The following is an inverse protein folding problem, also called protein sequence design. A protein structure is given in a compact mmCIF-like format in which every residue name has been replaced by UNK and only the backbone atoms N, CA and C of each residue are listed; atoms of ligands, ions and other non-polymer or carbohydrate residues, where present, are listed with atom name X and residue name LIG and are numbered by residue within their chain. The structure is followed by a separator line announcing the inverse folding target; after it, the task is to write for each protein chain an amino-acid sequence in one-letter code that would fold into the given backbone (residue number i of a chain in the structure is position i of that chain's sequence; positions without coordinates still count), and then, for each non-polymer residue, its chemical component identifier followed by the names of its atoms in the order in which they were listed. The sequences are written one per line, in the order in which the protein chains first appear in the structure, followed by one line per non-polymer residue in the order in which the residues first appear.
data_IF_307013608864
#
_entry.id   IF_307013608864
#
_cell.length_a   1.000
_cell.length_b   1.000
_cell.length_c   1.000
_cell.angle_alpha   90.00
_cell.angle_beta   90.00
_cell.angle_gamma   90.00
#
_symmetry.space_group_name_H-M   'P 1'
#
loop_
_entity.id
_entity.type
_entity.pdbx_description
1 polymer ?
#
# COMPACT_ATOMS: atom_id res chain seq x y z
N UNK A 1 7.07 -8.23 21.75
CA UNK A 1 6.76 -8.41 20.21
C UNK A 1 6.68 -6.52 19.40
N UNK A 2 7.60 -6.91 18.00
CA UNK A 2 7.44 -5.75 17.46
C UNK A 2 6.59 -4.68 17.67
N UNK A 3 7.12 -3.75 18.10
CA UNK A 3 6.02 -2.30 18.42
C UNK A 3 6.44 -1.49 16.94
N UNK A 4 6.74 -1.86 15.54
CA UNK A 4 6.90 -1.38 14.62
C UNK A 4 5.53 -1.92 13.85
N UNK A 5 5.12 -0.79 13.28
CA UNK A 5 3.46 -0.95 11.93
C UNK A 5 4.05 -2.23 11.22
N UNK A 6 3.00 -2.51 10.68
CA UNK A 6 3.20 -3.56 9.61
C UNK A 6 2.88 -2.52 8.33
N UNK A 7 4.19 -3.23 7.54
CA UNK A 7 4.23 -2.40 6.02
C UNK A 7 2.67 -3.10 5.11
N UNK A 8 2.09 -2.34 4.65
CA UNK A 8 1.42 -2.66 3.48
C UNK A 8 1.60 -1.90 2.15
N UNK A 9 1.29 -1.98 1.31
CA UNK A 9 1.07 -1.34 -0.04
C UNK A 9 -0.44 -1.34 -0.42
N UNK A 10 -0.85 -0.20 -1.01
CA UNK A 10 -1.72 0.27 -1.90
C UNK A 10 -1.92 0.79 -3.28
N UNK A 11 -2.67 0.03 -4.03
CA UNK A 11 -2.91 0.15 -5.49
C UNK A 11 -4.25 0.58 -5.92
N UNK A 12 -4.25 1.78 -6.35
CA UNK A 12 -5.69 2.41 -7.03
C UNK A 12 -5.50 3.53 -8.21
N UNK A 13 -6.52 3.33 -8.59
CA UNK A 13 -6.60 4.54 -9.87
C UNK A 13 -7.16 5.93 -8.64
N UNK A 14 -5.87 6.76 -8.68
CA UNK A 14 -6.33 7.94 -8.14
C UNK A 14 -7.26 8.83 -8.82
N UNK A 15 -8.25 9.26 -8.38
CA UNK A 15 -9.08 10.21 -9.06
C UNK A 15 -8.32 11.58 -8.13
N UNK A 16 -6.97 11.81 -7.91
CA UNK A 16 -6.54 13.07 -6.92
C UNK A 16 -7.33 13.85 -7.32
N UNK A 17 -8.09 14.26 -8.36
CA UNK A 17 -9.06 16.21 -9.02
C UNK A 17 -10.29 15.66 -8.08
N UNK A 18 -10.87 14.32 -7.49
CA UNK A 18 -11.69 14.04 -6.70
C UNK A 18 -11.58 14.38 -5.42
N UNK A 19 -10.72 13.46 -5.19
CA UNK A 19 -9.94 12.77 -3.71
C UNK A 19 -8.37 13.21 -3.29
N UNK A 20 -7.79 14.66 -3.07
CA UNK A 20 -6.85 15.38 -3.07
C UNK A 20 -6.35 14.70 -1.58
N UNK A 21 -7.02 14.32 -1.13
CA UNK A 21 -6.59 14.23 0.19
C UNK A 21 -6.63 12.83 0.79
N UNK A 22 -7.09 11.74 -0.15
CA UNK A 22 -7.15 10.29 -0.23
C UNK A 22 -6.08 9.69 0.69
N UNK A 23 -4.98 10.21 -0.29
CA UNK A 23 -3.73 9.54 0.34
C UNK A 23 -3.29 9.54 1.77
N UNK A 24 -3.48 11.13 1.76
CA UNK A 24 -3.01 11.59 3.27
C UNK A 24 -3.81 11.05 4.37
N UNK A 25 -5.23 11.09 4.20
CA UNK A 25 -6.16 10.20 5.16
C UNK A 25 -6.06 8.73 5.49
N UNK A 26 -5.54 8.18 4.45
CA UNK A 26 -5.46 6.60 4.28
C UNK A 26 -3.91 6.47 5.05
N UNK A 27 -2.99 7.03 5.11
CA UNK A 27 -1.52 7.17 5.75
C UNK A 27 -1.49 7.58 6.71
N UNK A 28 -2.62 8.33 7.50
CA UNK A 28 -2.93 8.29 8.96
C UNK A 28 -3.90 7.37 9.79
N UNK A 29 -4.75 7.28 8.61
CA UNK A 29 -6.34 5.85 9.44
C UNK A 29 -5.71 4.74 9.35
N UNK A 30 -4.58 3.70 8.82
CA UNK A 30 -4.25 2.82 9.27
C UNK A 30 -3.39 2.66 10.13
N UNK A 31 -2.82 3.78 10.99
CA UNK A 31 -1.97 3.97 12.04
C UNK A 31 -2.93 3.44 13.24
N UNK A 32 -1.88 3.09 14.41
CA UNK A 32 -0.70 2.79 14.23
C UNK A 32 -0.16 1.52 14.22
N UNK A 33 -1.10 0.36 13.48
CA UNK A 33 -0.94 -1.15 13.66
C UNK A 33 -0.41 -0.79 12.03
N UNK A 34 -0.73 -0.55 11.21
CA UNK A 34 -0.86 -0.69 9.74
C UNK A 34 0.39 0.52 9.60
N UNK A 35 1.11 0.23 8.23
CA UNK A 35 2.38 1.94 7.65
C UNK A 35 1.91 1.28 6.08
N UNK A 36 1.60 2.19 5.31
CA UNK A 36 2.00 2.54 3.63
C UNK A 36 2.91 2.78 3.54
N UNK A 37 3.87 1.81 3.25
CA UNK A 37 5.17 1.59 3.03
C UNK A 37 5.28 1.96 1.50
N UNK A 38 3.86 1.79 0.72
CA UNK A 38 4.24 1.89 -0.70
C UNK A 38 2.48 2.30 -1.55
N UNK A 39 2.66 3.47 -2.00
CA UNK A 39 1.51 3.43 -2.81
C UNK A 39 1.57 3.40 -4.73
N UNK A 40 0.84 2.37 -5.36
CA UNK A 40 0.92 2.54 -6.85
C UNK A 40 -0.44 3.39 -7.40
N UNK A 41 -0.48 4.17 -8.32
CA UNK A 41 -1.40 4.64 -9.15
C UNK A 41 -1.89 3.74 -10.08
N UNK A 42 -1.54 2.41 -10.54
CA UNK A 42 -1.43 1.80 -11.64
C UNK A 42 -1.35 0.46 -11.31
N UNK A 43 -1.80 -0.62 -11.74
CA UNK A 43 -1.51 -1.94 -11.93
C UNK A 43 -0.65 -2.28 -12.55
N UNK A 44 -0.07 -1.50 -13.40
CA UNK A 44 0.92 -1.26 -14.33
C UNK A 44 2.55 -0.89 -13.79
N UNK A 45 2.53 0.15 -13.21
CA UNK A 45 2.73 0.67 -11.58
C UNK A 45 3.68 -0.05 -10.56
N UNK A 46 2.72 -0.99 -10.37
CA UNK A 46 2.77 -2.23 -9.06
C UNK A 46 3.58 -3.18 -10.04
N UNK A 47 3.65 -3.82 -11.42
CA UNK A 47 3.95 -4.51 -12.15
C UNK A 47 5.65 -4.09 -11.97
N UNK A 48 5.59 -3.15 -12.24
CA UNK A 48 7.14 -2.27 -12.47
C UNK A 48 7.54 -2.73 -11.22
N UNK A 49 7.41 -2.16 -9.61
CA UNK A 49 7.69 -1.58 -8.75
C UNK A 49 7.88 -2.62 -7.52
N UNK A 50 6.67 -3.30 -7.58
CA UNK A 50 6.52 -4.26 -6.46
C UNK A 50 7.75 -5.59 -6.83
N UNK A 51 8.11 -5.82 -7.60
CA UNK A 51 9.12 -6.92 -7.74
C UNK A 51 10.79 -6.40 -6.96
N UNK A 52 10.67 -5.07 -7.18
CA UNK A 52 11.67 -4.10 -6.38
C UNK A 52 11.79 -4.13 -5.30
N UNK A 53 10.49 -3.72 -4.64
CA UNK A 53 10.10 -3.97 -3.43
C UNK A 53 10.28 -5.15 -2.64
N UNK A 54 9.79 -6.30 -3.46
CA UNK A 54 9.42 -7.35 -2.36
C UNK A 54 11.28 -7.75 -2.22
N UNK A 55 12.35 -6.96 -3.59
CA UNK A 55 13.45 -7.78 -3.30
C UNK A 55 14.35 -6.77 -2.43
N UNK A 56 14.03 -5.89 -2.18
CA UNK A 56 14.57 -4.60 -1.48
C UNK A 56 15.63 -3.93 -1.79
N UNK A 57 15.23 -3.33 -3.21
CA UNK A 57 15.87 -2.67 -3.89
C UNK A 57 15.39 -1.48 -4.32
N UNK A 58 16.64 -0.45 -4.09
CA UNK A 58 16.03 1.15 -4.19
C UNK A 58 15.55 1.51 -5.59
N UNK A 59 14.38 2.02 -5.55
CA UNK A 59 13.87 2.96 -7.01
C UNK A 59 12.92 4.07 -6.35
N UNK A 60 12.41 4.95 -7.92
CA UNK A 60 11.76 5.76 -7.77
C UNK A 60 10.45 5.74 -7.18
N UNK A 61 9.76 5.77 -6.51
CA UNK A 61 7.98 5.97 -6.41
C UNK A 61 7.69 6.90 -7.47
N UNK A 62 6.59 5.63 -7.84
CA UNK A 62 5.85 6.18 -9.13
C UNK A 62 4.61 7.75 -8.20
N UNK A 63 4.19 7.13 -6.95
CA UNK A 63 3.46 7.91 -6.63
C UNK A 63 3.68 8.97 -5.86
N UNK A 64 4.86 9.10 -5.44
CA UNK A 64 5.41 10.20 -4.37
C UNK A 64 4.97 9.68 -2.70
N UNK A 65 4.42 9.22 -2.95
CA UNK A 65 3.53 8.84 -1.41
C UNK A 65 4.20 7.24 -0.63
N UNK A 66 4.79 7.52 0.76
CA UNK A 66 4.57 6.57 1.09
C UNK A 66 5.94 5.94 2.03
N UNK A 67 5.87 5.37 2.86
CA UNK A 67 7.50 5.42 4.22
C UNK A 67 8.53 5.14 3.21
N UNK A 68 8.76 4.03 2.08
CA UNK A 68 9.68 3.88 1.42
C UNK A 68 10.21 5.27 0.25
N UNK A 69 9.77 5.93 0.36
CA UNK A 69 9.79 7.27 -0.65
C UNK A 69 10.78 8.10 -0.25
N UNK A 70 11.98 8.31 -0.94
CA UNK A 70 13.10 9.37 -0.99
C UNK A 70 13.64 10.18 0.50
N UNK A 71 12.92 9.36 1.95
CA UNK A 71 12.84 10.13 3.16
C UNK A 71 14.70 10.33 3.46
N UNK A 72 15.23 11.62 4.28
CA UNK A 72 15.94 11.31 5.42
C UNK A 72 15.52 10.15 6.03
N UNK A 73 14.55 9.38 5.98
CA UNK A 73 14.21 8.12 7.25
C UNK A 73 14.77 7.13 6.71
N UNK A 74 14.70 6.78 5.36
CA UNK A 74 15.72 5.77 4.56
C UNK A 74 16.91 5.96 5.33
N UNK A 75 17.83 7.71 4.78
CA UNK A 75 19.05 7.43 5.54
C UNK A 75 18.79 7.37 6.40
N UNK A 76 18.75 7.68 7.82
CA UNK A 76 18.53 7.31 8.98
C UNK A 76 18.88 5.86 9.86
N UNK A 77 17.29 5.50 9.41
CA UNK A 77 17.34 4.08 9.14
C UNK A 77 18.60 3.23 8.91
N UNK A 78 18.85 3.67 7.75
CA UNK A 78 20.47 3.01 7.22
C UNK A 78 21.52 3.04 8.65
N UNK A 79 21.73 4.61 8.91
CA UNK A 79 22.93 4.62 10.06
C UNK A 79 22.13 4.10 10.72
N UNK A 80 20.81 3.57 11.40
CA UNK A 80 20.85 2.91 12.77
C UNK A 80 20.63 1.44 13.00
N UNK A 81 20.40 0.95 11.76
CA UNK A 81 20.58 -1.03 11.56
C UNK A 81 21.42 -1.32 10.98
N UNK A 82 22.11 -0.51 9.76
CA UNK A 82 23.35 -0.94 9.20
C UNK A 82 22.56 -1.57 8.15
N UNK A 83 21.32 -1.92 7.66
CA UNK A 83 21.15 -2.35 6.63
C UNK A 83 20.07 -1.73 6.03
N UNK A 84 20.24 -1.21 4.62
CA UNK A 84 19.07 -0.27 3.99
C UNK A 84 18.25 -1.46 3.25
N UNK A 85 17.60 -2.02 4.22
CA UNK A 85 16.04 -2.66 4.21
C UNK A 85 15.10 -1.69 4.17
N UNK A 86 14.19 -1.73 2.60
CA UNK A 86 13.44 -1.44 2.08
C UNK A 86 12.35 -2.25 2.90
N UNK A 87 11.04 -1.65 3.51
CA UNK A 87 9.84 -2.83 4.43
C UNK A 87 9.54 -3.34 3.48
N UNK A 88 9.38 -5.04 3.73
CA UNK A 88 8.68 -5.44 2.49
C UNK A 88 7.25 -5.57 3.22
N UNK A 89 6.67 -5.55 1.97
CA UNK A 89 4.83 -5.14 2.40
C UNK A 89 4.70 -6.31 2.84
N UNK A 90 3.66 -7.09 3.76
CA UNK A 90 3.50 -7.76 4.17
C UNK A 90 1.82 -8.27 3.34
N UNK A 91 1.13 -7.10 3.37
CA UNK A 91 0.10 -7.32 1.96
C UNK A 91 -0.10 -6.23 0.95
N UNK A 92 -1.28 -6.29 0.20
CA UNK A 92 -1.83 -5.16 -0.72
C UNK A 92 -3.20 -4.73 -0.67
N UNK A 93 -3.39 -3.68 -0.84
CA UNK A 93 -4.82 -3.03 -0.57
C UNK A 93 -5.02 -2.78 -2.18
N UNK A 94 -6.23 -3.53 -3.27
CA UNK A 94 -6.39 -2.83 -3.88
C UNK A 94 -7.73 -2.35 -4.06
N UNK A 95 -7.63 -1.07 -5.17
CA UNK A 95 -8.85 -0.28 -4.82
C UNK A 95 -9.91 -0.92 -5.71
N UNK A 96 -10.91 -0.16 -5.40
CA UNK A 96 -12.45 -1.12 -6.26
C UNK A 96 -12.33 -0.47 -7.18
N UNK A 97 -11.92 0.80 -7.89
CA UNK A 97 -11.86 0.99 -9.25
C UNK A 97 -11.06 0.09 -10.32
N UNK A 98 -10.42 -0.73 -10.07
CA UNK A 98 -9.32 -1.34 -10.57
C UNK A 98 -10.51 -2.50 -10.57
N UNK A 99 -10.03 -3.22 -12.26
CA UNK A 99 -10.87 -4.10 -13.12
C UNK A 99 -10.23 -5.69 -12.36
N UNK A 100 -10.95 -6.67 -12.63
CA UNK A 100 -10.75 -8.12 -12.33
C UNK A 100 -9.19 -8.34 -12.95
N UNK A 101 -9.01 -7.97 -14.60
CA UNK A 101 -8.09 -8.47 -15.32
C UNK A 101 -6.69 -7.49 -14.34
N UNK A 102 -6.84 -6.50 -14.25
CA UNK A 102 -6.23 -5.75 -13.57
C UNK A 102 -5.80 -6.53 -11.95
N UNK A 103 -6.48 -6.48 -11.20
CA UNK A 103 -5.79 -7.57 -10.07
C UNK A 103 -5.41 -8.87 -10.09
N UNK A 104 -6.15 -9.36 -11.30
CA UNK A 104 -5.02 -10.68 -11.53
C UNK A 104 -3.86 -10.57 -12.24
N UNK A 105 -3.83 -9.56 -13.01
CA UNK A 105 -1.72 -8.87 -13.54
C UNK A 105 -0.90 -8.75 -12.60
N UNK A 106 -1.51 -8.01 -11.02
CA UNK A 106 -0.78 -7.62 -10.18
C UNK A 106 -0.77 -9.11 -9.44
N UNK A 107 -1.45 -9.69 -9.17
CA UNK A 107 -1.61 -10.92 -8.58
C UNK A 107 -0.16 -12.13 -9.19
N UNK A 108 -0.21 -11.61 -10.61
CA UNK A 108 0.95 -12.59 -11.53
C UNK A 108 2.10 -12.16 -11.67
N UNK A 109 2.24 -11.08 -10.39
CA UNK A 109 3.71 -10.38 -10.73
C UNK A 109 4.91 -11.30 -9.66
N UNK A 110 5.86 -10.96 -9.90
CA UNK A 110 7.06 -12.12 -9.35
C UNK A 110 6.87 -11.71 -7.87
N UNK A 111 6.96 -12.62 -6.93
CA UNK A 111 6.73 -12.43 -5.61
C UNK A 111 5.13 -11.89 -5.17
N UNK A 112 4.44 -11.73 -5.98
CA UNK A 112 3.30 -11.01 -5.32
C UNK A 112 2.48 -12.88 -4.29
N UNK A 113 2.58 -13.95 -4.83
CA UNK A 113 2.31 -15.22 -3.83
C UNK A 113 2.89 -14.90 -2.34
N UNK A 114 4.14 -14.08 -1.73
CA UNK A 114 5.01 -13.82 -0.68
C UNK A 114 3.55 -12.69 0.24
N UNK A 115 2.54 -12.08 -0.30
CA UNK A 115 2.33 -10.99 0.31
C UNK A 115 0.38 -11.34 0.66
N UNK A 116 -0.43 -11.18 1.69
CA UNK A 116 -1.31 -10.79 1.41
C UNK A 116 -2.52 -10.25 0.38
N UNK A 117 -3.65 -10.28 0.35
CA UNK A 117 -4.21 -9.76 -0.76
C UNK A 117 -5.51 -8.97 -0.13
N UNK A 118 -5.99 -7.22 -0.65
CA UNK A 118 -7.20 -7.33 0.28
C UNK A 118 -7.63 -6.68 -1.13
N UNK A 119 -9.08 -6.91 -1.20
CA UNK A 119 -9.67 -5.95 -2.79
C UNK A 119 -10.65 -5.25 -2.15
N UNK A 120 -10.55 -3.98 -2.31
CA UNK A 120 -11.35 -3.34 -2.16
C UNK A 120 -13.27 -2.94 -2.49
N UNK A 121 -14.23 -3.46 -2.78
CA UNK A 121 -15.51 -3.47 -3.06
C UNK A 121 -15.59 -2.66 -3.88
N UNK A 122 -16.15 -2.88 -4.87
CA UNK A 122 -16.72 -1.78 -6.01
C UNK A 122 -17.40 -1.09 -5.24
N UNK A 123 -18.46 -1.32 -4.80
CA UNK A 123 -19.91 -0.58 -3.99
C UNK A 123 -18.91 0.34 -3.11
N UNK A 124 -17.74 -0.05 -2.83
CA UNK A 124 -17.43 1.26 -1.71
C UNK A 124 -17.90 2.72 -1.62
N UNK A 125 -17.82 2.87 -2.59
CA UNK A 125 -18.48 4.18 -3.55
C UNK A 125 -19.83 5.00 -2.71
N UNK A 126 -20.55 4.14 -3.42
CA UNK A 126 -22.27 3.59 -3.01
C UNK A 126 -22.35 3.55 -1.15
N UNK A 127 -21.49 3.02 -1.10
CA UNK A 127 -21.47 2.73 0.76
C UNK A 127 -20.93 4.00 1.85
N UNK A 128 -19.84 4.42 1.34
CA UNK A 128 -19.51 5.48 2.45
C UNK A 128 -19.55 7.01 1.56
N UNK A 129 -20.67 6.64 0.64
CA UNK A 129 -20.42 7.91 -0.06
C UNK A 129 -19.27 8.73 -1.05
N UNK A 130 -19.60 9.93 -1.62
CA UNK A 130 -17.86 10.49 -2.37
C UNK A 130 -16.70 10.79 -1.71
N UNK A 131 -17.10 10.85 -0.36
CA UNK A 131 -15.81 11.31 0.12
C UNK A 131 -15.17 10.22 0.70
N UNK A 132 -15.55 9.09 0.96
CA UNK A 132 -15.20 8.02 1.14
C UNK A 132 -14.48 7.63 2.83
N UNK A 133 -15.63 8.62 3.41
CA UNK A 133 -14.84 8.31 4.96
C UNK A 133 -15.19 7.32 5.59
N UNK A 134 -14.21 7.05 6.35
CA UNK A 134 -14.28 5.71 6.90
C UNK A 134 -13.32 4.49 5.94
N UNK A 135 -12.75 4.76 4.93
CA UNK A 135 -12.33 3.52 4.62
C UNK A 135 -11.00 2.99 4.85
N UNK A 136 -10.27 3.91 5.97
CA UNK A 136 -9.08 3.75 6.15
C UNK A 136 -9.55 2.33 7.34
N UNK A 137 -10.60 2.74 8.12
CA UNK A 137 -11.31 1.81 9.34
C UNK A 137 -11.51 0.11 8.54
N UNK A 138 -12.19 0.43 7.39
CA UNK A 138 -12.87 -0.75 6.89
C UNK A 138 -11.36 -1.31 6.00
N UNK A 139 -10.43 -0.73 5.64
CA UNK A 139 -9.01 -1.22 5.28
C UNK A 139 -8.58 -2.05 6.31
N UNK A 140 -7.78 -1.06 7.54
CA UNK A 140 -8.00 -1.96 8.81
C UNK A 140 -8.40 -3.35 9.46
N UNK A 141 -9.84 -3.41 8.98
CA UNK A 141 -10.71 -4.40 9.53
C UNK A 141 -10.32 -5.98 8.50
N UNK A 142 -10.34 -5.03 7.32
CA UNK A 142 -9.75 -6.32 6.26
C UNK A 142 -7.96 -6.90 5.98
N UNK A 143 -7.31 -6.10 6.58
CA UNK A 143 -6.31 -6.20 6.33
C UNK A 143 -6.17 -7.11 8.60
N UNK A 144 -6.93 -7.21 9.04
CA UNK A 144 -7.09 -7.46 10.20
C UNK A 144 -7.34 -9.41 10.32
N UNK A 145 -8.46 -9.23 9.58
CA UNK A 145 -9.25 -10.57 8.91
C UNK A 145 -8.11 -11.44 8.46
N UNK A 146 -6.94 -11.03 7.97
CA UNK A 146 -6.03 -11.80 7.02
C UNK A 146 -4.49 -12.23 7.94
N UNK A 147 -4.89 -12.00 9.58
CA UNK A 147 -4.09 -12.21 10.54
C UNK A 147 -2.60 -12.14 10.40
N UNK A 148 -2.45 -10.89 9.96
CA UNK A 148 -0.86 -10.46 9.27
C UNK A 148 0.77 -10.06 10.29
N UNK A 149 0.92 -10.55 10.17
CA UNK A 149 2.21 -10.75 11.30
C UNK A 149 3.76 -9.82 11.25
#
# INVERSE_FOLDING_TARGET
MSTEAIPIMVTGKPQLVAHPDLPRRLLNGVRPKYEIAHFCFSAEAFADEFPKVIKGESYAVSSGVGTNVGSEVWKRRLMKTGAASLRKPKASVVGGGMTDEEFEQMKSVEGADQIKWVRIPTDTMDRLGPALEGLENDIVKWLDELDIQ
#
